data_IF_326622326194
#
_entry.id   IF_326622326194
#
_cell.length_a   1.000
_cell.length_b   1.000
_cell.length_c   1.000
_cell.angle_alpha   90.00
_cell.angle_beta   90.00
_cell.angle_gamma   90.00
#
_symmetry.space_group_name_H-M   'P 1'
#
loop_
_entity.id
_entity.type
_entity.pdbx_description
1 polymer ?
#
# COMPACT_ATOMS: atom_id res chain seq x y z
N UNK A 1 8.59 -13.74 -23.06
CA UNK A 1 9.24 -12.67 -22.12
C UNK A 1 8.68 -11.87 -21.41
N UNK A 2 9.22 -11.52 -19.91
CA UNK A 2 8.92 -10.76 -18.90
C UNK A 2 8.78 -9.74 -19.12
N UNK A 3 7.22 -9.13 -19.54
CA UNK A 3 7.01 -7.85 -19.54
C UNK A 3 6.75 -7.20 -18.37
N UNK A 4 8.17 -6.82 -17.28
CA UNK A 4 7.68 -5.66 -16.20
C UNK A 4 6.65 -4.39 -16.74
N UNK A 5 5.58 -4.25 -15.91
CA UNK A 5 5.32 -3.06 -16.31
C UNK A 5 5.06 -2.21 -15.66
N UNK A 6 5.54 -0.85 -16.23
CA UNK A 6 6.19 0.98 -15.47
C UNK A 6 5.00 1.26 -14.78
N UNK A 7 3.55 0.63 -14.94
CA UNK A 7 2.58 1.43 -14.32
C UNK A 7 3.04 1.65 -12.90
N UNK A 8 2.41 2.70 -12.30
CA UNK A 8 2.83 2.76 -10.64
C UNK A 8 4.14 2.97 -10.26
N UNK A 9 5.21 2.53 -11.26
CA UNK A 9 6.47 2.46 -10.76
C UNK A 9 7.02 4.15 -10.71
N UNK A 10 7.04 5.03 -11.90
CA UNK A 10 7.37 5.90 -12.45
C UNK A 10 7.29 6.88 -11.07
N UNK A 11 5.68 6.98 -10.66
CA UNK A 11 4.86 7.35 -9.51
C UNK A 11 6.00 7.10 -8.20
N UNK A 12 6.33 6.12 -8.00
CA UNK A 12 6.99 5.31 -6.52
C UNK A 12 8.35 5.88 -6.81
N UNK A 13 9.27 6.07 -7.62
CA UNK A 13 10.10 6.60 -7.64
C UNK A 13 10.49 8.13 -7.90
N UNK A 14 9.25 8.68 -8.25
CA UNK A 14 9.11 10.44 -8.20
C UNK A 14 9.01 11.04 -6.71
N UNK A 15 8.29 10.16 -5.82
CA UNK A 15 7.28 10.80 -5.23
C UNK A 15 8.43 9.79 -3.97
N UNK A 16 9.50 9.23 -4.10
CA UNK A 16 10.07 8.38 -3.53
C UNK A 16 11.35 9.91 -2.51
N UNK A 17 11.88 9.16 -0.91
CA UNK A 17 12.34 9.35 -0.94
C UNK A 17 13.75 9.29 -0.47
N UNK A 18 14.86 10.67 -0.03
CA UNK A 18 16.11 10.38 -0.19
C UNK A 18 16.40 9.87 1.36
N UNK A 19 17.02 8.35 1.26
CA UNK A 19 17.44 8.19 2.63
C UNK A 19 19.21 8.22 2.38
N UNK A 20 20.20 8.64 3.84
CA UNK A 20 21.29 8.30 3.72
C UNK A 20 21.91 7.16 4.40
N UNK A 21 22.31 6.28 4.43
CA UNK A 21 22.66 5.25 4.88
C UNK A 21 23.78 5.18 5.32
N UNK A 22 25.24 5.57 4.74
CA UNK A 22 26.63 6.40 5.55
C UNK A 22 26.77 7.15 4.82
N UNK A 23 27.62 8.39 5.40
CA UNK A 23 28.29 9.40 5.74
C UNK A 23 29.74 9.25 4.96
N UNK A 24 30.06 8.24 5.33
CA UNK A 24 31.51 7.70 5.04
C UNK A 24 31.96 6.13 4.56
N UNK A 25 31.92 5.96 3.31
CA UNK A 25 31.71 6.79 2.14
C UNK A 25 30.08 6.83 1.49
N UNK A 26 29.86 8.32 1.17
CA UNK A 26 28.35 8.90 0.85
C UNK A 26 27.58 8.11 0.50
N UNK A 27 26.54 7.38 0.71
CA UNK A 27 25.81 6.07 0.07
C UNK A 27 24.07 7.06 0.04
N UNK A 28 23.24 7.67 -0.30
CA UNK A 28 22.37 8.03 -0.37
C UNK A 28 21.22 6.91 -1.35
N UNK A 29 20.10 6.53 -1.10
CA UNK A 29 19.11 5.40 -1.41
C UNK A 29 18.15 6.16 -1.75
N UNK A 30 17.09 6.28 -2.87
CA UNK A 30 15.82 6.61 -3.08
C UNK A 30 15.28 5.68 -2.30
N UNK A 31 13.93 5.80 -1.65
CA UNK A 31 12.81 4.82 -0.55
C UNK A 31 11.93 5.31 -1.08
N UNK A 32 10.88 4.36 -2.01
CA UNK A 32 9.42 4.75 -1.72
C UNK A 32 8.64 5.12 -0.23
N UNK A 33 7.93 5.88 -0.50
CA UNK A 33 6.83 6.13 0.13
C UNK A 33 6.35 4.64 0.36
N UNK A 34 5.62 4.73 1.98
CA UNK A 34 4.17 3.56 1.80
C UNK A 34 3.35 3.88 1.15
N UNK A 35 2.67 4.76 1.05
CA UNK A 35 1.96 4.77 -0.71
C UNK A 35 1.88 4.98 -1.87
N UNK A 36 3.83 5.26 -2.64
CA UNK A 36 4.19 4.46 -3.44
C UNK A 36 4.50 2.77 -3.54
N UNK A 37 4.69 2.07 -2.36
CA UNK A 37 4.79 1.13 -2.50
C UNK A 37 3.51 0.45 -2.22
N UNK A 38 2.43 0.90 -1.71
CA UNK A 38 1.32 0.54 -1.81
C UNK A 38 0.46 0.48 -3.11
N UNK A 39 1.07 1.04 -3.73
CA UNK A 39 0.13 1.12 -5.12
C UNK A 39 1.12 0.54 -6.48
N UNK A 40 2.36 0.30 -5.76
CA UNK A 40 2.98 -0.47 -6.71
C UNK A 40 2.51 -1.75 -6.28
N UNK A 41 2.08 -2.60 -5.22
CA UNK A 41 1.93 -3.39 -4.37
C UNK A 41 0.32 -3.93 -5.03
N UNK A 42 -0.64 -3.19 -4.98
CA UNK A 42 -1.98 -3.65 -6.13
C UNK A 42 -1.80 -3.36 -7.32
N UNK A 43 -1.26 -3.02 -8.34
CA UNK A 43 -0.78 -3.18 -9.44
C UNK A 43 -0.51 -4.48 -9.51
N UNK A 44 1.01 -4.77 -9.06
CA UNK A 44 1.49 -6.17 -9.23
C UNK A 44 0.99 -7.40 -8.90
N UNK A 45 -0.16 -7.42 -7.77
CA UNK A 45 -0.79 -8.26 -7.29
C UNK A 45 -1.51 -8.60 -8.57
N UNK A 46 -2.23 -7.50 -9.26
CA UNK A 46 -2.97 -7.82 -10.58
C UNK A 46 -2.21 -8.23 -11.53
N UNK A 47 -1.21 -7.90 -12.01
CA UNK A 47 -1.07 -8.29 -13.14
C UNK A 47 0.24 -9.48 -13.27
N UNK A 48 0.25 -9.92 -12.16
CA UNK A 48 1.31 -11.20 -11.56
C UNK A 48 0.49 -12.25 -10.58
N UNK A 49 -0.78 -12.38 -10.70
CA UNK A 49 -1.91 -13.27 -10.36
C UNK A 49 -1.56 -13.91 -10.83
N UNK A 50 -1.38 -15.68 -10.43
CA UNK A 50 -1.45 -15.90 -9.24
C UNK A 50 0.02 -15.92 -8.29
N UNK A 51 0.97 -15.28 -8.99
CA UNK A 51 2.32 -15.88 -8.48
C UNK A 51 2.68 -14.63 -7.69
N UNK A 52 2.05 -13.69 -7.42
CA UNK A 52 2.44 -12.59 -6.82
C UNK A 52 1.37 -12.22 -5.58
N UNK A 53 0.91 -13.43 -4.73
CA UNK A 53 -0.35 -13.54 -4.32
C UNK A 53 0.42 -12.58 -2.92
N UNK A 54 1.92 -12.91 -2.22
CA UNK A 54 2.06 -12.39 -0.74
C UNK A 54 2.34 -10.96 -1.34
N UNK A 55 2.16 -10.20 -2.37
CA UNK A 55 1.62 -8.80 -2.69
C UNK A 55 0.60 -8.45 -2.06
N UNK A 56 -0.77 -9.08 -1.42
CA UNK A 56 -1.60 -8.76 -0.91
C UNK A 56 -1.34 -8.78 0.66
N UNK A 57 -0.69 -10.01 0.80
CA UNK A 57 0.00 -9.97 2.48
C UNK A 57 0.63 -8.21 2.87
N UNK A 58 1.60 -8.18 1.92
CA UNK A 58 2.34 -6.86 2.31
C UNK A 58 1.32 -5.41 1.86
N UNK A 59 0.29 -5.68 1.26
CA UNK A 59 -0.90 -4.55 0.86
C UNK A 59 -1.73 -4.50 2.16
N UNK A 60 -2.00 -5.83 2.70
CA UNK A 60 -2.66 -5.40 4.44
C UNK A 60 -1.77 -5.50 5.67
N UNK A 61 -0.30 -5.68 5.34
CA UNK A 61 0.46 -5.14 6.35
C UNK A 61 0.45 -3.64 6.16
N UNK A 62 1.06 -2.72 5.28
CA UNK A 62 0.65 -1.56 4.84
C UNK A 62 -0.27 -0.86 5.76
N UNK A 63 -1.63 -1.16 5.21
CA UNK A 63 -2.99 -1.09 5.56
C UNK A 63 -3.27 -0.63 6.99
N UNK A 64 -2.60 -2.11 7.56
CA UNK A 64 -2.85 -2.19 9.07
C UNK A 64 -1.93 -1.08 9.85
N UNK A 65 -0.83 -0.83 9.66
CA UNK A 65 0.55 -0.21 10.35
C UNK A 65 0.35 1.94 9.81
N UNK A 66 -0.42 1.94 8.63
CA UNK A 66 -0.06 3.37 8.02
C UNK A 66 -0.68 4.34 8.78
N UNK A 67 -1.30 4.31 10.12
CA UNK A 67 -1.57 5.16 11.15
C UNK A 67 -0.24 5.76 11.69
N UNK A 68 0.63 4.47 11.99
CA UNK A 68 1.51 4.64 12.89
C UNK A 68 3.22 4.92 12.61
N UNK A 69 2.95 4.87 11.10
CA UNK A 69 4.04 4.98 10.27
C UNK A 69 4.31 6.55 9.86
N UNK A 70 4.02 6.87 10.76
CA UNK A 70 4.26 8.79 11.26
C UNK A 70 2.96 9.42 10.21
N UNK A 71 2.04 8.91 10.44
CA UNK A 71 0.92 9.90 9.87
C UNK A 71 -0.38 9.76 11.30
N UNK A 72 0.42 9.59 12.22
CA UNK A 72 -0.44 10.14 13.40
C UNK A 72 -0.75 11.51 13.19
N UNK A 73 0.44 12.41 13.50
CA UNK A 73 0.30 13.88 13.71
C UNK A 73 -0.86 14.47 12.19
N UNK A 74 -0.88 13.65 10.93
CA UNK A 74 -1.44 14.22 10.10
C UNK A 74 -3.22 13.59 9.78
N UNK A 75 -3.18 12.67 10.74
CA UNK A 75 -4.67 12.36 10.85
C UNK A 75 -5.15 13.19 12.16
N UNK A 76 -4.76 14.07 13.43
CA UNK A 76 -5.37 14.84 14.09
C UNK A 76 -5.52 16.24 13.61
N UNK A 77 -4.33 16.47 12.61
CA UNK A 77 -3.95 17.44 11.82
C UNK A 77 -5.06 18.12 10.92
N UNK A 78 -4.71 17.28 9.48
CA UNK A 78 -4.87 17.22 8.33
C UNK A 78 -6.04 16.50 7.81
N UNK A 79 -6.51 15.50 8.37
CA UNK A 79 -7.57 14.36 8.16
C UNK A 79 -8.73 13.98 8.96
N UNK A 80 -8.39 14.92 10.08
CA UNK A 80 -9.47 15.10 10.84
C UNK A 80 -11.26 14.81 10.62
N UNK A 81 -11.41 15.21 9.51
CA UNK A 81 -12.61 14.66 8.89
C UNK A 81 -13.03 12.82 8.63
N UNK A 82 -12.06 12.26 8.32
CA UNK A 82 -11.39 11.20 8.01
C UNK A 82 -11.72 10.02 9.79
N UNK A 83 -11.23 10.87 10.49
CA UNK A 83 -11.37 9.98 11.64
C UNK A 83 -13.05 10.72 12.41
N UNK A 84 -13.76 11.58 11.58
CA UNK A 84 -15.31 11.52 12.16
C UNK A 84 -16.13 10.90 11.42
N UNK A 85 -15.85 10.15 10.39
CA UNK A 85 -16.26 10.00 9.54
C UNK A 85 -16.23 8.29 9.89
N UNK A 86 -14.64 7.77 10.31
CA UNK A 86 -14.77 6.15 10.92
C UNK A 86 -14.53 6.20 12.12
N UNK A 87 -16.05 6.73 13.26
CA UNK A 87 -16.12 6.78 14.30
C UNK A 87 -14.71 6.72 15.87
N UNK A 88 -13.77 7.63 15.02
CA UNK A 88 -12.51 7.42 15.49
C UNK A 88 -11.52 6.33 15.68
N UNK A 89 -11.92 5.51 14.84
CA UNK A 89 -10.87 4.75 14.45
C UNK A 89 -9.51 5.05 13.99
N UNK A 90 -8.56 5.41 14.42
CA UNK A 90 -7.48 5.92 13.76
C UNK A 90 -7.35 4.91 12.60
N UNK A 91 -7.17 3.93 12.81
CA UNK A 91 -6.57 2.44 11.59
C UNK A 91 -7.59 2.67 10.52
N UNK A 92 -9.13 2.49 10.83
CA UNK A 92 -9.59 3.04 9.34
C UNK A 92 -9.18 4.14 8.76
N UNK A 93 -9.30 5.48 9.61
CA UNK A 93 -9.05 6.38 8.80
C UNK A 93 -7.61 6.42 8.44
N UNK A 94 -6.53 5.52 9.15
CA UNK A 94 -5.29 5.43 8.40
C UNK A 94 -5.46 5.06 6.67
N UNK A 95 -6.25 3.68 6.84
CA UNK A 95 -6.54 3.45 5.56
C UNK A 95 -6.78 4.23 4.54
N UNK A 96 -7.69 4.85 4.75
CA UNK A 96 -8.80 5.75 4.28
C UNK A 96 -7.78 7.05 3.82
N UNK A 97 -6.97 7.09 4.87
CA UNK A 97 -5.71 8.67 4.51
C UNK A 97 -4.61 7.76 3.13
N UNK A 98 -4.28 6.79 3.51
CA UNK A 98 -3.50 5.84 2.76
C UNK A 98 -4.03 5.56 1.00
N UNK A 99 -5.71 5.91 0.67
CA UNK A 99 -6.17 5.51 -0.29
C UNK A 99 -6.08 7.17 -1.02
N UNK A 100 -5.98 8.30 -0.18
CA UNK A 100 -5.96 9.36 -0.17
C UNK A 100 -5.08 10.26 -1.18
N UNK A 101 -3.44 9.24 -0.49
CA UNK A 101 -2.08 9.56 -0.59
C UNK A 101 -1.97 8.63 -2.04
N UNK A 102 -2.22 7.50 -2.36
CA UNK A 102 -1.89 7.08 -3.43
C UNK A 102 -2.47 7.69 -4.72
N UNK A 103 -3.83 8.27 -4.67
CA UNK A 103 -4.49 9.45 -5.52
C UNK A 103 -3.77 10.52 -5.49
N UNK A 104 -3.20 10.90 -4.70
CA UNK A 104 -2.71 11.93 -4.61
C UNK A 104 -1.28 12.05 -5.68
N UNK A 105 -0.52 10.96 -5.23
CA UNK A 105 1.14 10.42 -5.99
C UNK A 105 0.74 9.91 -7.48
N UNK A 106 -0.56 9.43 -7.83
CA UNK A 106 -0.89 8.72 -9.36
C UNK A 106 -1.42 9.73 -10.18
N UNK A 107 -0.74 9.80 -11.71
CA UNK A 107 -1.26 9.89 -13.05
C UNK A 107 -2.75 10.03 -13.35
N UNK A 108 -3.29 10.14 -13.87
CA UNK A 108 -4.59 9.96 -14.05
C UNK A 108 -4.88 8.22 -14.59
N UNK A 109 -3.97 8.09 -15.51
CA UNK A 109 -3.89 6.06 -15.98
C UNK A 109 -3.72 5.31 -15.03
N UNK A 110 -2.87 5.63 -14.29
CA UNK A 110 -2.29 4.44 -13.05
C UNK A 110 -3.53 5.22 -11.97
N UNK A 111 -4.14 6.18 -11.74
CA UNK A 111 -5.01 5.97 -10.83
C UNK A 111 -6.28 5.11 -11.47
N UNK A 112 -6.78 5.64 -12.99
CA UNK A 112 -7.80 4.88 -13.16
C UNK A 112 -7.67 3.19 -13.16
N UNK A 113 -5.99 3.21 -13.31
CA UNK A 113 -6.22 1.40 -13.10
C UNK A 113 -6.12 0.74 -11.85
N UNK A 114 -5.90 1.44 -10.80
CA UNK A 114 -5.77 1.11 -9.65
C UNK A 114 -7.40 1.00 -9.14
N UNK A 115 -7.86 2.30 -9.31
CA UNK A 115 -9.89 2.23 -9.34
C UNK A 115 -9.95 0.81 -10.05
N UNK A 116 -9.99 0.41 -11.46
CA UNK A 116 -10.76 -0.51 -12.27
C UNK A 116 -10.06 -2.03 -11.52
N UNK A 117 -9.22 -2.20 -11.02
CA UNK A 117 -8.37 -2.76 -9.59
C UNK A 117 -9.61 -2.81 -8.72
N UNK A 118 -9.77 -2.66 -7.64
CA UNK A 118 -9.89 -2.19 -6.65
C UNK A 118 -11.82 -2.25 -7.14
N UNK A 119 -12.58 -1.79 -7.89
CA UNK A 119 -14.02 -1.98 -8.06
C UNK A 119 -13.92 -3.81 -8.55
N UNK A 120 -13.09 -4.35 -9.17
CA UNK A 120 -12.74 -5.61 -9.46
C UNK A 120 -12.81 -6.79 -7.94
N UNK A 121 -12.34 -6.06 -7.34
CA UNK A 121 -12.00 -6.63 -6.11
C UNK A 121 -12.93 -6.28 -4.89
N UNK A 122 -13.48 -5.37 -5.30
CA UNK A 122 -14.78 -4.99 -3.97
C UNK A 122 -15.86 -4.95 -4.25
N UNK A 123 -16.13 -5.41 -5.26
CA UNK A 123 -17.48 -5.62 -6.07
C UNK A 123 -18.29 -6.89 -5.83
N UNK A 124 -19.58 -7.27 -5.94
CA UNK A 124 -20.10 -8.38 -5.84
C UNK A 124 -19.29 -9.47 -6.73
N UNK A 125 -18.39 -10.60 -6.34
CA UNK A 125 -18.19 -11.85 -7.11
C UNK A 125 -18.60 -12.96 -6.05
N UNK A 126 -18.10 -13.87 -6.84
CA UNK A 126 -18.33 -15.41 -6.29
C UNK A 126 -16.89 -15.89 -5.42
N UNK A 127 -15.84 -15.34 -5.52
CA UNK A 127 -14.53 -15.05 -4.61
C UNK A 127 -13.83 -14.01 -4.41
N UNK A 128 -13.30 -13.43 -3.36
CA UNK A 128 -12.85 -11.84 -3.43
C UNK A 128 -11.35 -12.59 -3.11
N UNK A 129 -10.74 -12.41 -4.35
CA UNK A 129 -8.86 -13.30 -4.06
C UNK A 129 -8.39 -12.44 -3.31
N UNK A 130 -8.12 -11.12 -3.68
CA UNK A 130 -7.81 -10.18 -2.51
C UNK A 130 -7.12 -10.13 -1.66
N UNK A 131 -8.77 -10.43 -1.14
CA UNK A 131 -8.32 -10.28 1.00
C UNK A 131 -8.73 -12.05 1.01
N UNK A 132 -8.95 -12.89 -0.09
CA UNK A 132 -8.49 -14.27 0.24
C UNK A 132 -7.02 -14.61 0.58
N UNK A 133 -6.04 -14.30 -0.42
CA UNK A 133 -4.75 -14.01 -0.14
C UNK A 133 -4.12 -13.30 0.95
N UNK A 134 -5.07 -11.90 1.11
CA UNK A 134 -4.45 -10.88 2.63
C UNK A 134 -4.85 -11.92 3.92
N UNK A 135 -5.80 -12.63 3.49
CA UNK A 135 -6.32 -13.45 5.13
C UNK A 135 -5.22 -14.99 5.15
N UNK A 136 -4.93 -15.60 3.80
CA UNK A 136 -4.13 -16.94 4.18
C UNK A 136 -2.94 -16.39 4.68
N UNK A 137 -2.10 -15.36 4.05
CA UNK A 137 -0.91 -15.11 4.64
C UNK A 137 -1.09 -14.52 6.38
N UNK A 138 -2.37 -13.84 6.75
CA UNK A 138 -2.07 -13.70 8.12
C UNK A 138 -1.87 -14.98 9.09
N UNK A 139 -2.48 -15.92 8.66
CA UNK A 139 -2.25 -17.68 9.61
C UNK A 139 -0.93 -17.97 9.02
N UNK A 140 0.35 -17.72 8.47
CA UNK A 140 1.25 -17.62 8.30
C UNK A 140 2.00 -16.57 9.17
N UNK A 141 2.18 -15.54 9.14
CA UNK A 141 2.61 -14.29 10.17
C UNK A 141 2.14 -14.69 11.71
N UNK A 142 1.45 -14.92 12.23
CA UNK A 142 1.08 -15.32 13.65
C UNK A 142 2.17 -16.32 14.19
N UNK A 143 2.44 -16.79 13.31
CA UNK A 143 3.62 -18.45 13.40
C UNK A 143 4.89 -17.71 13.00
N UNK A 144 5.16 -16.86 12.86
CA UNK A 144 6.86 -16.09 12.26
C UNK A 144 7.01 -15.66 13.78
N UNK A 145 6.18 -14.44 14.44
CA UNK A 145 5.94 -13.52 15.46
C UNK A 145 6.57 -13.81 16.62
N UNK A 146 6.15 -15.26 16.68
CA UNK A 146 5.68 -16.06 18.04
C UNK A 146 7.46 -16.46 18.51
N UNK A 147 8.08 -16.70 17.48
CA UNK A 147 9.47 -17.06 18.02
C UNK A 147 10.59 -16.19 18.13
N UNK A 148 10.17 -15.12 18.70
CA UNK A 148 11.68 -14.03 19.02
C UNK A 148 10.86 -13.75 20.26
#
# INVERSE_FOLDING_TARGET
>A
EISMSILGFEEAYEYSITIRLSSKPELDIKFPTLSGLALMKIISWKEMYPDRKTDAEDLLFIMKNYEVAGNEERLYGQALSLLEEEDFDTRLAGIRLLGMDIAKISDPQTLKAVKEILEGETGEQSRYRLVEDMVSGISMYSDQFDEI
#
